data_IF_805483165792
#
_entry.id   IF_805483165792
#
_cell.length_a   1.000
_cell.length_b   1.000
_cell.length_c   1.000
_cell.angle_alpha   90.00
_cell.angle_beta   90.00
_cell.angle_gamma   90.00
#
_symmetry.space_group_name_H-M   'P 1'
#
loop_
_entity.id
_entity.type
_entity.pdbx_description
1 polymer ?
#
# COMPACT_ATOMS: atom_id res chain seq x y z
N UNK A 1 8.24 24.08 14.28
CA UNK A 1 8.09 22.40 13.38
C UNK A 1 8.70 22.50 11.96
N UNK A 2 10.59 21.86 11.75
CA UNK A 2 10.98 22.54 10.49
C UNK A 2 10.72 21.27 9.77
N UNK A 3 10.09 20.34 9.78
CA UNK A 3 9.59 19.33 8.59
C UNK A 3 8.84 18.46 9.29
N UNK A 4 7.97 18.31 8.53
CA UNK A 4 6.44 16.89 8.80
C UNK A 4 6.47 16.19 7.87
N UNK A 5 5.75 14.67 7.92
CA UNK A 5 5.31 14.31 7.22
C UNK A 5 3.67 13.73 7.06
N UNK A 6 3.61 13.84 5.43
CA UNK A 6 2.00 13.70 5.17
C UNK A 6 1.62 13.04 3.39
N UNK A 7 0.80 11.93 3.69
CA UNK A 7 0.04 11.18 2.54
C UNK A 7 -0.66 12.22 1.50
N UNK A 8 -1.06 11.98 0.45
CA UNK A 8 -2.71 12.36 0.09
C UNK A 8 -3.65 12.50 1.28
N UNK A 9 -4.71 13.11 0.82
CA UNK A 9 -4.77 14.96 0.02
C UNK A 9 -4.01 15.62 0.16
N UNK A 10 -3.48 15.87 1.29
CA UNK A 10 -2.67 16.72 2.64
C UNK A 10 -1.42 17.18 2.13
N UNK A 11 -0.86 15.63 1.50
CA UNK A 11 0.75 16.46 0.78
C UNK A 11 0.52 16.86 -0.28
N UNK A 12 -0.80 17.13 -1.09
CA UNK A 12 -1.14 17.72 -2.21
C UNK A 12 -1.62 19.03 -2.08
N UNK A 13 -2.23 19.07 -1.39
CA UNK A 13 -2.92 20.60 -0.98
C UNK A 13 -1.82 21.58 -0.69
N UNK A 14 -0.85 20.87 0.36
CA UNK A 14 0.82 21.52 0.46
C UNK A 14 1.67 21.66 -0.32
N UNK A 15 1.97 20.73 -1.40
CA UNK A 15 2.32 21.51 -2.63
C UNK A 15 1.44 22.59 -3.48
N UNK A 16 0.51 22.72 -3.71
CA UNK A 16 -0.85 23.56 -4.40
C UNK A 16 -0.18 24.95 -3.50
N UNK A 17 -0.10 24.78 -2.23
CA UNK A 17 -0.14 25.62 -1.38
C UNK A 17 1.30 26.54 -1.20
N UNK A 18 2.18 25.80 -1.56
CA UNK A 18 3.64 26.20 -1.28
C UNK A 18 3.70 26.25 -0.39
N UNK A 19 3.49 25.19 1.01
CA UNK A 19 3.90 25.24 1.80
C UNK A 19 5.11 24.75 2.05
N UNK A 20 6.59 24.82 2.11
CA UNK A 20 7.56 24.50 1.89
C UNK A 20 7.77 23.51 0.69
N UNK A 21 9.08 22.90 0.39
CA UNK A 21 9.32 21.83 -0.34
C UNK A 21 9.24 20.60 -0.19
N UNK A 22 9.36 19.61 -0.99
CA UNK A 22 9.43 17.96 -0.63
C UNK A 22 10.84 18.06 -0.31
N UNK A 23 10.85 17.03 0.99
CA UNK A 23 12.02 16.79 1.30
C UNK A 23 12.42 14.86 1.02
N UNK A 24 11.45 14.32 0.89
CA UNK A 24 11.06 12.90 1.09
C UNK A 24 9.98 12.53 0.20
N UNK A 25 10.01 11.77 -0.90
CA UNK A 25 8.82 11.18 -1.50
C UNK A 25 9.12 9.81 -1.58
N UNK A 26 8.06 8.60 -0.29
CA UNK A 26 8.29 7.65 -0.16
C UNK A 26 7.95 6.98 -1.45
N UNK A 27 6.80 7.22 -2.47
CA UNK A 27 6.57 6.44 -4.10
C UNK A 27 7.97 6.30 -4.93
N UNK A 28 8.52 7.31 -4.78
CA UNK A 28 9.77 7.68 -5.49
C UNK A 28 11.57 7.23 -4.96
N UNK A 29 12.00 8.22 -3.94
CA UNK A 29 13.01 7.29 -3.17
C UNK A 29 12.94 6.50 -2.34
N UNK A 30 14.70 5.96 -2.92
CA UNK A 30 15.08 4.59 -2.10
C UNK A 30 15.46 5.33 -0.61
N UNK A 31 15.15 3.81 -0.07
CA UNK A 31 14.72 2.67 0.14
C UNK A 31 13.61 2.56 0.38
N UNK A 32 12.32 3.11 0.11
CA UNK A 32 10.77 3.16 0.23
C UNK A 32 10.64 2.69 -0.59
N UNK A 33 10.69 3.34 -1.76
CA UNK A 33 10.11 3.00 -3.54
C UNK A 33 9.74 1.63 -3.57
N UNK A 34 10.70 1.36 -3.33
CA UNK A 34 11.02 -0.48 -3.27
C UNK A 34 10.15 -1.71 -2.45
N UNK A 35 9.31 -0.86 -1.71
CA UNK A 35 8.61 -1.54 -0.59
C UNK A 35 7.17 -1.09 -0.64
N UNK A 36 5.98 -1.64 -0.19
CA UNK A 36 4.36 -1.85 0.07
C UNK A 36 4.61 -0.86 0.78
N UNK A 37 3.53 0.27 0.98
CA UNK A 37 3.26 1.60 1.51
C UNK A 37 2.32 0.59 2.35
N UNK A 38 1.15 -0.07 1.90
CA UNK A 38 -0.09 -1.02 2.59
C UNK A 38 -0.03 -2.54 2.62
N UNK A 39 -0.68 -3.20 3.13
CA UNK A 39 -0.49 -4.24 3.49
C UNK A 39 -1.68 -4.96 3.67
N UNK A 40 -2.62 -6.07 3.23
CA UNK A 40 -3.59 -6.59 3.30
C UNK A 40 -3.76 -7.31 4.92
N UNK A 41 -4.13 -6.82 5.56
CA UNK A 41 -4.01 -7.40 6.77
C UNK A 41 -6.04 -8.55 6.91
N UNK A 42 -6.09 -9.57 7.43
CA UNK A 42 -7.25 -10.69 8.04
C UNK A 42 -7.07 -11.13 9.42
N UNK A 43 -7.91 -11.46 10.14
CA UNK A 43 -8.09 -11.85 11.30
C UNK A 43 -7.89 -13.83 11.27
N UNK A 44 -6.56 -13.80 11.75
CA UNK A 44 -5.98 -15.31 11.37
C UNK A 44 -7.13 -16.38 11.73
N UNK A 45 -8.04 -16.49 12.09
CA UNK A 45 -8.64 -17.87 12.94
C UNK A 45 -9.82 -17.33 10.96
N UNK A 46 -10.10 -16.52 10.82
CA UNK A 46 -10.92 -16.33 9.79
C UNK A 46 -10.37 -16.78 8.62
N UNK A 47 -8.68 -16.43 8.32
CA UNK A 47 -8.37 -17.04 6.89
C UNK A 47 -8.11 -18.60 6.90
N UNK A 48 -8.09 -18.85 8.05
CA UNK A 48 -8.31 -20.71 8.52
C UNK A 48 -8.95 -21.16 7.92
N UNK A 49 -10.23 -20.86 8.62
CA UNK A 49 -12.01 -21.17 8.46
C UNK A 49 -11.93 -21.25 7.18
N UNK A 50 -11.65 -20.42 6.73
CA UNK A 50 -12.23 -19.47 5.36
C UNK A 50 -11.49 -19.06 4.04
N UNK A 51 -10.01 -20.07 3.63
CA UNK A 51 -9.25 -20.15 2.72
C UNK A 51 -9.40 -19.62 1.64
N UNK A 52 -10.87 -20.02 0.82
CA UNK A 52 -11.76 -20.17 -0.59
C UNK A 52 -12.40 -18.35 -0.55
N UNK A 53 -12.53 -18.27 0.40
CA UNK A 53 -13.18 -16.96 0.83
C UNK A 53 -12.16 -16.02 0.86
N UNK A 54 -11.28 -16.27 1.98
CA UNK A 54 -9.74 -15.24 1.51
C UNK A 54 -9.35 -15.02 0.47
N UNK A 55 -8.76 -16.17 -0.53
CA UNK A 55 -8.58 -16.09 -1.64
C UNK A 55 -8.84 -15.39 -2.57
N UNK A 56 -10.65 -15.44 -2.77
CA UNK A 56 -11.08 -14.26 -3.41
C UNK A 56 -10.86 -12.83 -3.17
N UNK A 57 -10.98 -12.84 -2.08
CA UNK A 57 -11.33 -11.57 -1.54
C UNK A 57 -9.77 -10.97 -2.07
N UNK A 58 -8.49 -11.44 -1.61
CA UNK A 58 -7.36 -11.06 -2.47
C UNK A 58 -7.42 -10.87 -3.21
N UNK A 59 -8.01 -11.54 -4.59
CA UNK A 59 -8.14 -11.46 -5.87
C UNK A 59 -8.72 -10.47 -5.75
N UNK A 60 -9.60 -10.01 -5.51
CA UNK A 60 -10.29 -8.93 -5.89
C UNK A 60 -9.77 -7.78 -5.45
N UNK A 61 -8.93 -7.81 -4.42
CA UNK A 61 -7.92 -6.36 -3.81
C UNK A 61 -6.73 -6.25 -4.63
N UNK A 62 -6.38 -7.27 -5.38
CA UNK A 62 -5.57 -7.21 -6.44
C UNK A 62 -5.81 -6.52 -7.81
N UNK A 63 -6.63 -7.34 -8.44
CA UNK A 63 -7.81 -6.88 -9.97
C UNK A 63 -7.81 -5.29 -9.51
N UNK A 64 -8.83 -4.89 -8.15
CA UNK A 64 -8.38 -3.68 -8.02
C UNK A 64 -7.55 -2.57 -8.08
N UNK A 65 -6.85 -3.19 -7.74
CA UNK A 65 -5.28 -2.06 -7.66
C UNK A 65 -4.68 -2.13 -9.02
N UNK A 66 -5.15 -3.27 -10.20
CA UNK A 66 -4.80 -3.09 -11.55
C UNK A 66 -5.81 -1.94 -11.99
N UNK A 67 -6.90 -2.18 -11.40
CA UNK A 67 -7.62 -0.81 -12.26
C UNK A 67 -7.29 0.19 -11.71
N UNK A 68 -7.06 0.64 -10.60
CA UNK A 68 -6.43 1.65 -9.87
C UNK A 68 -5.70 2.04 -11.00
N UNK A 69 -4.67 1.26 -11.73
CA UNK A 69 -3.39 1.44 -12.37
C UNK A 69 -3.76 2.13 -13.79
N UNK A 70 -4.68 1.00 -14.38
CA UNK A 70 -5.18 1.17 -15.90
C UNK A 70 -5.88 2.01 -15.68
N UNK A 71 -6.82 2.54 -14.97
CA UNK A 71 -8.02 3.24 -15.27
C UNK A 71 -8.12 4.61 -14.04
N UNK A 72 -7.46 5.27 -14.03
CA UNK A 72 -7.16 6.27 -12.81
C UNK A 72 -8.12 7.11 -12.70
N UNK A 73 -8.94 7.90 -14.15
CA UNK A 73 -9.73 8.38 -14.10
C UNK A 73 -10.86 8.13 -14.07
N UNK A 74 -11.20 7.19 -14.36
CA UNK A 74 -12.54 6.27 -13.59
C UNK A 74 -12.70 6.01 -12.70
N UNK A 75 -11.35 5.46 -12.27
CA UNK A 75 -11.94 5.72 -10.65
C UNK A 75 -11.48 6.83 -9.83
N UNK A 76 -11.11 8.09 -10.18
CA UNK A 76 -10.98 9.28 -9.80
C UNK A 76 -12.62 9.60 -9.56
N UNK A 77 -13.12 9.54 -11.24
CA UNK A 77 -14.73 9.67 -10.89
C UNK A 77 -15.53 8.86 -9.55
N UNK A 78 -14.93 7.38 -9.77
CA UNK A 78 -16.08 6.34 -8.65
C UNK A 78 -15.48 7.15 -7.48
N UNK A 79 -14.59 7.71 -6.98
CA UNK A 79 -13.84 7.88 -5.88
C UNK A 79 -14.94 8.94 -5.45
N UNK A 80 -14.79 9.96 -6.07
CA UNK A 80 -15.73 11.62 -6.06
C UNK A 80 -17.33 11.08 -6.09
N UNK A 81 -18.43 9.92 -7.03
CA UNK A 81 -19.12 9.96 -6.47
C UNK A 81 -19.69 9.07 -4.95
N UNK A 82 -18.73 8.19 -4.64
CA UNK A 82 -18.46 8.07 -3.34
C UNK A 82 -18.09 8.85 -2.36
N UNK A 83 -17.99 10.11 -2.45
CA UNK A 83 -17.62 11.04 -1.60
C UNK A 83 -16.54 10.65 -0.73
N UNK A 84 -15.45 10.41 -1.28
CA UNK A 84 -14.53 9.51 -0.80
C UNK A 84 -13.08 10.43 -0.79
N UNK A 85 -12.98 11.60 -1.48
CA UNK A 85 -12.55 12.60 -1.24
C UNK A 85 -13.03 13.91 -1.57
N UNK A 86 -12.01 14.80 -0.95
CA UNK A 86 -12.08 16.03 -0.77
C UNK A 86 -12.20 16.85 -2.77
N UNK A 87 -11.41 16.28 -3.79
CA UNK A 87 -11.59 17.08 -4.70
C UNK A 87 -11.05 16.14 -5.78
N UNK A 88 -11.56 15.62 -7.22
CA UNK A 88 -11.17 14.85 -8.47
C UNK A 88 -9.70 14.81 -8.71
N UNK A 89 -9.28 16.44 -8.32
CA UNK A 89 -7.98 16.48 -9.37
C UNK A 89 -6.70 15.66 -8.02
N UNK A 90 -7.02 15.68 -6.71
CA UNK A 90 -6.25 15.28 -6.04
C UNK A 90 -6.44 13.66 -5.89
N UNK A 91 -7.89 13.31 -6.00
CA UNK A 91 -8.01 11.37 -6.29
C UNK A 91 -6.77 11.13 -6.97
N UNK A 92 -7.32 12.19 -8.63
CA UNK A 92 -6.52 11.50 -9.45
C UNK A 92 -5.53 11.80 -9.94
N UNK A 93 -4.25 12.84 -9.18
CA UNK A 93 -2.72 12.45 -8.84
C UNK A 93 -2.80 11.42 -7.66
N UNK A 94 -3.36 11.32 -6.65
CA UNK A 94 -3.10 10.28 -5.74
C UNK A 94 -2.91 8.89 -6.62
N UNK A 95 -3.73 8.69 -7.61
CA UNK A 95 -3.49 7.31 -8.29
C UNK A 95 -2.91 7.37 -9.33
N UNK A 96 -2.39 8.37 -10.01
CA UNK A 96 -1.32 8.70 -11.19
C UNK A 96 -0.13 8.47 -10.19
N UNK A 97 0.15 9.30 -8.98
CA UNK A 97 1.81 8.61 -8.20
C UNK A 97 1.63 8.03 -7.03
N UNK A 98 0.97 6.75 -6.56
CA UNK A 98 1.11 5.49 -6.02
C UNK A 98 0.87 4.27 -7.17
N UNK A 99 2.28 3.71 -6.60
CA UNK A 99 2.20 2.45 -8.32
C UNK A 99 1.36 1.20 -7.90
N UNK A 100 0.31 1.31 -7.89
CA UNK A 100 -0.45 -0.06 -7.78
C UNK A 100 -0.22 -0.76 -9.00
N UNK A 101 0.32 -0.70 -9.70
CA UNK A 101 0.46 -1.99 -11.05
C UNK A 101 1.57 -2.38 -10.79
N UNK A 102 2.73 -2.11 -9.72
CA UNK A 102 3.76 -2.68 -9.29
C UNK A 102 3.54 -3.77 -8.42
N UNK A 103 3.08 -3.95 -7.74
CA UNK A 103 2.30 -5.40 -6.84
C UNK A 103 2.97 -6.47 -6.86
N UNK A 104 2.99 -6.68 -8.74
CA UNK A 104 3.90 -8.28 -8.65
C UNK A 104 5.33 -7.83 -8.81
N UNK A 105 5.79 -6.73 -8.46
CA UNK A 105 7.68 -6.40 -8.65
C UNK A 105 7.97 -6.65 -7.05
N UNK A 106 7.40 -6.03 -6.34
CA UNK A 106 7.91 -6.40 -4.97
C UNK A 106 8.11 -7.79 -4.21
N UNK A 107 8.92 -7.98 -3.18
CA UNK A 107 8.47 -8.96 -2.36
C UNK A 107 8.36 -8.25 -0.90
N UNK A 108 6.75 -9.07 -0.74
CA UNK A 108 6.48 -8.83 0.78
C UNK A 108 7.02 -9.02 1.74
N UNK A 109 7.32 -10.13 1.68
CA UNK A 109 7.98 -10.92 3.13
C UNK A 109 9.29 -9.46 3.21
N UNK A 110 9.76 -9.27 2.33
CA UNK A 110 11.22 -7.93 2.67
C UNK A 110 10.37 -6.88 2.79
N UNK A 111 9.78 -6.18 2.42
CA UNK A 111 9.18 -5.11 2.71
C UNK A 111 8.51 -5.13 4.44
N UNK A 112 8.18 -6.11 4.60
CA UNK A 112 7.47 -6.31 6.02
C UNK A 112 9.12 -6.46 7.16
N UNK A 113 9.75 -7.08 6.56
CA UNK A 113 11.38 -7.44 7.05
C UNK A 113 11.81 -5.64 7.57
N UNK A 114 11.66 -4.74 6.43
CA UNK A 114 12.34 -3.51 5.98
C UNK A 114 11.71 -2.56 7.34
N UNK A 115 10.13 -2.77 7.73
CA UNK A 115 9.61 -1.91 8.28
C UNK A 115 9.88 -2.83 9.87
N UNK A 116 9.27 -3.91 9.80
CA UNK A 116 9.54 -4.35 11.05
C UNK A 116 11.15 -4.54 11.58
N UNK A 117 12.06 -3.90 10.71
CA UNK A 117 13.59 -4.00 11.39
C UNK A 117 13.51 -2.28 12.01
N UNK A 118 13.15 -1.67 11.14
CA UNK A 118 13.28 -0.16 11.64
C UNK A 118 12.45 0.09 13.26
N UNK A 119 11.21 -0.47 13.06
CA UNK A 119 10.12 -0.05 14.22
C UNK A 119 11.45 -0.72 15.20
N UNK A 120 11.71 -2.05 14.93
CA UNK A 120 12.40 -2.70 16.64
C UNK A 120 13.39 -1.66 16.82
N UNK A 121 14.41 -1.21 15.84
CA UNK A 121 15.07 0.09 16.00
C UNK A 121 14.77 1.02 16.86
N UNK A 122 14.07 1.71 16.22
CA UNK A 122 13.34 2.80 16.81
C UNK A 122 12.46 2.31 18.13
N UNK A 123 12.80 1.17 18.32
CA UNK A 123 12.25 1.58 20.14
C UNK A 123 10.83 1.08 20.17
N UNK A 124 9.68 0.97 19.24
CA UNK A 124 8.57 0.64 18.37
C UNK A 124 7.72 -0.24 19.22
N UNK A 125 8.65 -1.52 18.71
CA UNK A 125 8.19 -2.88 19.19
C UNK A 125 9.14 -3.65 20.08
N UNK A 126 9.06 -4.32 20.70
CA UNK A 126 9.69 -5.36 21.33
C UNK A 126 10.27 -6.61 21.00
N UNK A 127 8.98 -7.35 19.46
CA UNK A 127 9.50 -8.11 18.85
C UNK A 127 10.30 -7.87 17.33
N UNK A 128 10.74 -8.76 17.07
CA UNK A 128 12.18 -9.30 16.28
C UNK A 128 11.34 -8.87 14.58
N UNK A 129 12.33 -9.04 14.12
CA UNK A 129 11.87 -9.22 12.42
C UNK A 129 11.11 -10.66 12.02
N UNK A 130 12.10 -11.36 12.64
CA UNK A 130 12.09 -12.78 12.58
C UNK A 130 10.59 -13.57 13.14
N UNK A 131 10.04 -13.17 14.44
CA UNK A 131 8.87 -13.46 14.97
C UNK A 131 7.92 -12.61 14.21
N UNK A 132 7.53 -11.31 13.66
CA UNK A 132 6.85 -10.83 12.98
C UNK A 132 6.49 -11.56 11.80
N UNK A 133 7.67 -11.99 11.29
CA UNK A 133 7.73 -12.86 9.57
C UNK A 133 7.08 -13.95 9.82
N UNK A 134 7.55 -14.78 11.20
CA UNK A 134 6.86 -16.25 11.32
C UNK A 134 5.33 -16.41 12.04
N UNK A 135 4.32 -15.06 12.33
CA UNK A 135 3.60 -15.05 13.14
C UNK A 135 2.68 -14.30 12.86
N UNK A 136 2.78 -13.29 11.93
CA UNK A 136 2.38 -12.22 11.05
C UNK A 136 2.15 -12.56 9.75
N UNK A 137 2.89 -13.06 8.85
CA UNK A 137 2.13 -13.47 7.09
C UNK A 137 1.41 -14.87 7.36
N UNK A 138 1.09 -14.34 5.94
CA UNK A 138 0.49 -15.48 5.18
C UNK A 138 0.34 -15.35 3.73
N UNK A 139 1.31 -16.03 3.35
CA UNK A 139 2.18 -15.23 1.69
C UNK A 139 1.58 -16.30 0.48
N UNK A 140 1.00 -17.26 1.34
CA UNK A 140 0.09 -18.30 0.45
C UNK A 140 -0.75 -17.43 -0.76
N UNK A 141 -1.70 -17.41 -0.03
CA UNK A 141 -2.54 -16.74 -1.44
C UNK A 141 -2.37 -15.52 -2.17
N UNK A 142 -1.18 -14.36 -1.77
CA UNK A 142 -0.70 -13.59 -2.49
C UNK A 142 0.09 -14.39 -3.90
N UNK A 143 0.72 -15.25 -3.26
CA UNK A 143 2.36 -15.91 -3.96
C UNK A 143 1.72 -16.36 -5.13
N UNK A 144 0.34 -17.33 -4.87
CA UNK A 144 -1.01 -18.22 -5.98
C UNK A 144 -1.52 -17.66 -6.69
N UNK A 145 -1.75 -15.98 -6.18
CA UNK A 145 -2.13 -15.31 -7.08
C UNK A 145 -1.44 -14.59 -8.05
N UNK A 146 -0.22 -14.31 -7.75
CA UNK A 146 0.71 -13.78 -8.56
C UNK A 146 1.09 -14.78 -9.60
N UNK A 147 0.57 -16.26 -9.35
CA UNK A 147 1.19 -16.94 -10.53
C UNK A 147 0.03 -17.05 -11.61
N UNK A 148 -1.35 -17.39 -11.02
CA UNK A 148 -2.97 -17.00 -11.19
C UNK A 148 -3.29 -15.75 -12.41
N UNK A 149 -2.86 -14.83 -12.32
CA UNK A 149 -3.50 -13.57 -12.83
C UNK A 149 -2.47 -13.32 -13.66
N UNK A 150 -1.96 -13.54 -14.97
CA UNK A 150 -1.23 -13.18 -16.02
C UNK A 150 -2.08 -11.33 -16.01
N UNK A 151 -0.87 -10.33 -16.35
CA UNK A 151 -1.24 -9.45 -16.85
C UNK A 151 -0.60 -9.11 -18.07
#
# INVERSE_FOLDING_TARGET
MDAFMHGPPFSLELRERKVGHVLVNTTTDRPWSQYFCCVIAGHKDFVRRHPVATKRAVRALLKAADVCALEPERVARLIMERHLAPRYEYALQTLREIPYGRWRQYDGEDALRFYALRLHEAGLIKSSPQQILAQGTDWRFFNELKKELKG
#
